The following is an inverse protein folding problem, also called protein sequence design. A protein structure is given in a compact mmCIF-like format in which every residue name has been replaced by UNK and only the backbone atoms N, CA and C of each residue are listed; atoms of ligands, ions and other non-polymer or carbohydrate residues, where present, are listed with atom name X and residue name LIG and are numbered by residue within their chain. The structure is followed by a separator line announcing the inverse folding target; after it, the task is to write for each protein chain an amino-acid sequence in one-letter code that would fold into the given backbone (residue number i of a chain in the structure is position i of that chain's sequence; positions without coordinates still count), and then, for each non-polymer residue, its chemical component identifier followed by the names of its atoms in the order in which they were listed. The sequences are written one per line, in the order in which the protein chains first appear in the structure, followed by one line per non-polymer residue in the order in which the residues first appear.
data_IF_088124814389
#
_entry.id   IF_088124814389
#
_cell.length_a   1.000
_cell.length_b   1.000
_cell.length_c   1.000
_cell.angle_alpha   90.00
_cell.angle_beta   90.00
_cell.angle_gamma   90.00
#
_symmetry.space_group_name_H-M   'P 1'
#
loop_
_entity.id
_entity.type
_entity.pdbx_description
1 polymer ?
#
# COMPACT_ATOMS: atom_id res chain seq x y z
N UNK A 1 14.14 -7.29 6.99
CA UNK A 1 15.22 -8.26 5.73
C UNK A 1 13.42 -8.19 4.95
N UNK A 2 13.55 -7.40 3.52
CA UNK A 2 12.37 -7.17 2.85
C UNK A 2 12.95 -8.40 1.59
N UNK A 3 11.35 -8.46 0.73
CA UNK A 3 11.83 -9.26 -0.03
C UNK A 3 10.66 -9.04 -0.63
N UNK A 4 10.54 -9.62 -2.18
CA UNK A 4 9.43 -10.06 -3.44
C UNK A 4 9.66 -10.83 -3.95
N UNK A 5 8.61 -11.32 -4.46
CA UNK A 5 8.63 -12.45 -5.26
C UNK A 5 7.97 -11.83 -6.75
N UNK A 6 8.36 -12.63 -8.03
CA UNK A 6 7.61 -12.21 -8.91
C UNK A 6 6.97 -13.53 -9.31
N UNK A 7 5.84 -14.31 -9.90
CA UNK A 7 5.12 -15.10 -10.66
C UNK A 7 4.71 -15.17 -12.25
N UNK A 8 4.74 -15.50 -12.80
CA UNK A 8 4.08 -15.27 -14.31
C UNK A 8 2.90 -16.19 -14.29
N UNK A 9 2.05 -15.29 -14.78
CA UNK A 9 0.45 -16.42 -15.31
C UNK A 9 0.67 -16.91 -16.74
N UNK A 10 1.75 -16.51 -17.37
CA UNK A 10 2.32 -16.98 -18.71
C UNK A 10 3.25 -17.56 -19.15
N UNK A 11 3.76 -18.97 -19.92
CA UNK A 11 4.87 -19.52 -20.28
C UNK A 11 5.61 -18.70 -20.66
N UNK A 12 7.64 -19.38 -20.50
CA UNK A 12 8.13 -18.64 -21.36
C UNK A 12 8.00 -17.11 -21.18
N UNK A 13 7.68 -16.72 -20.00
CA UNK A 13 7.84 -14.82 -19.89
C UNK A 13 9.03 -14.21 -18.98
N UNK A 14 9.85 -13.54 -20.36
CA UNK A 14 11.06 -12.45 -19.82
C UNK A 14 10.91 -11.85 -18.74
N UNK A 15 11.98 -11.79 -17.49
CA UNK A 15 11.57 -10.74 -16.60
C UNK A 15 12.55 -9.68 -16.34
N UNK A 16 13.13 -8.92 -16.78
CA UNK A 16 14.06 -8.11 -16.44
C UNK A 16 13.97 -6.97 -15.41
N UNK A 17 14.99 -7.56 -13.81
CA UNK A 17 14.87 -6.94 -12.69
C UNK A 17 16.37 -5.68 -12.41
N UNK A 18 15.84 -4.91 -12.33
CA UNK A 18 16.40 -3.81 -11.98
C UNK A 18 17.00 -3.22 -10.61
N UNK A 19 17.71 -3.51 -9.98
CA UNK A 19 17.73 -3.14 -8.31
C UNK A 19 18.10 -2.09 -7.99
N UNK A 20 17.07 -1.28 -6.75
CA UNK A 20 17.11 -0.48 -6.47
C UNK A 20 18.81 0.50 -6.23
N UNK A 21 19.41 1.71 -6.19
CA UNK A 21 20.28 2.03 -5.64
C UNK A 21 21.13 1.27 -4.51
N UNK A 22 19.90 1.17 -3.56
CA UNK A 22 20.28 0.95 -2.23
C UNK A 22 21.26 -0.63 -1.99
N UNK A 23 20.69 -1.45 -2.82
CA UNK A 23 20.92 -2.98 -3.54
C UNK A 23 22.13 -3.22 -4.51
N UNK A 24 22.14 -1.95 -5.36
CA UNK A 24 22.60 -2.02 -6.83
C UNK A 24 24.18 -1.92 -6.13
N UNK A 25 24.86 -1.24 -4.79
CA UNK A 25 25.85 -1.12 -4.15
C UNK A 25 26.71 -2.34 -3.72
N UNK A 26 25.87 -3.00 -3.56
CA UNK A 26 26.44 -4.39 -2.42
C UNK A 26 25.29 -5.54 -2.86
N UNK A 27 25.42 -6.41 -3.40
CA UNK A 27 24.96 -7.41 -3.55
C UNK A 27 25.52 -8.71 -2.31
N UNK A 28 25.90 -8.66 -1.53
CA UNK A 28 26.42 -9.51 -0.61
C UNK A 28 25.12 -9.72 0.66
N UNK A 29 24.29 -9.06 0.32
CA UNK A 29 22.85 -9.26 1.55
C UNK A 29 21.47 -9.72 0.70
N UNK A 30 22.06 -9.80 -1.28
CA UNK A 30 20.49 -10.20 -1.42
C UNK A 30 21.07 -11.66 -2.24
N UNK A 31 19.89 -12.44 -1.58
CA UNK A 31 19.61 -14.12 -2.03
C UNK A 31 18.61 -14.05 -3.08
N UNK A 32 18.73 -14.64 -3.84
CA UNK A 32 17.46 -14.91 -5.06
C UNK A 32 17.90 -16.59 -5.15
N UNK A 33 16.57 -16.81 -5.36
CA UNK A 33 15.89 -18.22 -5.83
C UNK A 33 14.59 -18.63 -6.27
N UNK A 34 15.28 -19.29 -7.15
CA UNK A 34 14.13 -19.22 -8.71
C UNK A 34 13.16 -21.15 -7.92
N UNK A 35 12.08 -20.96 -7.77
CA UNK A 35 11.36 -22.17 -7.17
C UNK A 35 10.64 -23.27 -8.40
N UNK A 36 10.86 -23.81 -8.74
CA UNK A 36 11.64 -25.28 -7.70
C UNK A 36 13.08 -25.34 -8.03
N UNK A 37 13.65 -24.78 -9.05
CA UNK A 37 15.51 -24.98 -9.75
C UNK A 37 15.83 -23.89 -9.90
N UNK A 38 16.62 -23.54 -8.91
CA UNK A 38 18.41 -22.70 -8.86
C UNK A 38 18.02 -21.40 -8.39
N UNK A 39 19.42 -21.27 -7.62
CA UNK A 39 20.04 -20.19 -7.23
C UNK A 39 20.98 -19.39 -8.29
N UNK A 40 19.75 -18.13 -8.82
CA UNK A 40 20.41 -17.35 -10.28
C UNK A 40 21.91 -16.25 -9.48
N UNK A 41 22.90 -16.42 -10.46
CA UNK A 41 23.96 -15.23 -10.40
C UNK A 41 23.08 -13.73 -10.75
N UNK A 42 23.67 -12.89 -9.82
CA UNK A 42 23.39 -11.40 -9.87
C UNK A 42 24.46 -10.63 -10.50
N UNK A 43 24.31 -9.65 -11.43
CA UNK A 43 25.45 -8.91 -11.26
C UNK A 43 25.18 -7.13 -10.94
N UNK A 44 26.33 -6.91 -10.61
CA UNK A 44 26.18 -5.42 -10.02
C UNK A 44 25.87 -4.00 -11.28
N UNK A 45 24.90 -3.49 -11.28
CA UNK A 45 24.99 -2.55 -12.60
C UNK A 45 24.20 -3.07 -14.01
N UNK A 46 24.06 -4.35 -13.75
CA UNK A 46 23.04 -4.48 -14.79
C UNK A 46 21.87 -5.35 -14.29
N UNK A 47 20.32 -5.15 -15.65
CA UNK A 47 18.75 -5.98 -14.82
C UNK A 47 19.56 -7.29 -14.66
N UNK A 48 19.23 -8.31 -13.64
CA UNK A 48 19.09 -9.44 -13.86
C UNK A 48 17.94 -10.00 -14.39
N UNK A 49 18.14 -10.90 -15.70
CA UNK A 49 17.39 -11.25 -16.62
C UNK A 49 17.11 -12.55 -16.47
N UNK A 50 15.90 -13.19 -16.56
CA UNK A 50 15.11 -14.67 -16.04
C UNK A 50 13.77 -15.04 -17.32
N UNK A 51 13.79 -16.20 -17.34
CA UNK A 51 13.10 -16.56 -18.17
C UNK A 51 12.38 -18.10 -17.43
N UNK A 52 11.20 -17.68 -16.89
CA UNK A 52 10.03 -18.17 -16.17
C UNK A 52 9.07 -18.62 -16.81
N UNK A 53 8.92 -20.06 -16.64
CA UNK A 53 7.41 -20.55 -16.95
C UNK A 53 6.14 -20.49 -16.28
N UNK A 54 4.49 -20.21 -16.23
CA UNK A 54 3.46 -20.13 -15.27
C UNK A 54 3.98 -21.04 -14.48
N UNK A 55 3.46 -19.97 -13.12
CA UNK A 55 3.74 -20.45 -11.95
C UNK A 55 4.88 -20.57 -10.97
N UNK A 56 5.67 -20.65 -11.86
CA UNK A 56 7.61 -20.27 -11.11
C UNK A 56 7.20 -19.06 -10.51
N UNK A 57 8.25 -19.19 -9.48
CA UNK A 57 8.09 -18.22 -8.13
C UNK A 57 9.70 -17.81 -8.55
N UNK A 58 9.87 -16.77 -8.75
CA UNK A 58 11.54 -15.83 -8.56
C UNK A 58 11.07 -15.41 -7.26
N UNK A 59 12.00 -15.46 -6.34
CA UNK A 59 12.16 -14.99 -5.22
C UNK A 59 13.26 -14.11 -4.18
N UNK A 60 13.16 -12.78 -4.24
CA UNK A 60 13.96 -12.11 -3.70
C UNK A 60 14.03 -11.68 -2.15
N UNK A 61 15.39 -11.91 -0.97
CA UNK A 61 15.48 -11.39 0.04
C UNK A 61 16.55 -10.55 0.53
N UNK A 62 16.66 -9.44 0.83
CA UNK A 62 17.80 -8.81 1.25
C UNK A 62 17.89 -7.84 2.47
N UNK A 63 18.63 -7.64 3.37
CA UNK A 63 19.17 -7.07 4.30
C UNK A 63 18.83 -5.48 4.18
N UNK A 64 18.88 -5.34 2.72
CA UNK A 64 18.47 -3.35 2.87
C UNK A 64 17.04 -3.30 1.69
N UNK A 65 16.83 -2.15 1.60
CA UNK A 65 15.12 -1.74 1.16
C UNK A 65 15.09 -2.40 -0.20
N UNK A 66 14.78 -3.09 -0.38
CA UNK A 66 14.52 -3.26 -2.15
C UNK A 66 13.50 -2.64 -2.72
N UNK A 67 12.54 -1.23 -2.26
CA UNK A 67 11.92 -0.63 -2.65
C UNK A 67 12.75 0.54 -4.14
N UNK A 68 11.94 0.52 -4.55
CA UNK A 68 12.42 1.14 -6.25
C UNK A 68 12.61 0.41 -7.04
N UNK A 69 12.94 -1.60 -7.05
CA UNK A 69 13.44 -2.14 -7.62
C UNK A 69 12.61 -2.47 -8.75
N UNK A 70 12.85 -2.29 -9.61
CA UNK A 70 12.04 -2.29 -11.18
C UNK A 70 11.77 -3.72 -11.50
N UNK A 71 10.80 -4.12 -11.86
CA UNK A 71 10.58 -5.45 -12.55
C UNK A 71 9.79 -5.20 -13.77
N UNK A 72 10.47 -5.18 -15.20
CA UNK A 72 9.89 -5.02 -16.22
C UNK A 72 9.49 -6.96 -16.90
N UNK A 73 8.91 -6.86 -17.40
CA UNK A 73 7.75 -8.37 -17.93
C UNK A 73 7.40 -8.29 -19.65
N UNK A 74 7.59 -9.01 -20.22
CA UNK A 74 7.06 -9.21 -21.73
C UNK A 74 5.43 -10.22 -21.63
N UNK A 75 5.24 -10.58 -19.97
CA UNK A 75 3.70 -11.40 -20.38
C UNK A 75 3.38 -10.83 -18.92
N UNK A 76 2.28 -11.21 -18.51
CA UNK A 76 1.34 -10.76 -16.98
C UNK A 76 2.04 -11.60 -15.84
N UNK A 77 2.35 -10.92 -15.01
CA UNK A 77 2.98 -10.93 -13.40
C UNK A 77 2.54 -10.51 -12.61
N UNK A 78 2.39 -11.47 -11.64
CA UNK A 78 2.34 -10.92 -10.01
C UNK A 78 3.36 -10.63 -9.13
N UNK A 79 3.25 -9.64 -9.06
CA UNK A 79 4.85 -9.42 -8.10
C UNK A 79 4.11 -9.17 -6.41
N UNK A 80 4.79 -9.57 -5.30
CA UNK A 80 4.05 -9.54 -3.73
C UNK A 80 5.36 -9.45 -3.41
N UNK A 81 5.47 -7.99 -2.90
CA UNK A 81 6.59 -7.81 -1.69
C UNK A 81 6.19 -7.54 -0.04
N UNK A 82 6.92 -7.60 0.77
CA UNK A 82 6.62 -7.69 2.01
C UNK A 82 8.02 -7.52 2.82
N UNK A 83 8.26 -7.91 4.33
CA UNK A 83 9.30 -7.82 5.26
C UNK A 83 8.76 -8.94 6.15
N UNK A 84 9.86 -9.42 5.91
CA UNK A 84 10.18 -10.66 7.29
C UNK A 84 10.77 -9.61 8.57
N UNK A 85 11.24 -10.24 9.86
CA UNK A 85 11.61 -9.62 11.32
C UNK A 85 10.98 -8.25 11.74
N UNK A 86 9.95 -7.89 11.87
CA UNK A 86 9.34 -6.67 11.74
C UNK A 86 8.77 -7.60 13.61
N UNK A 87 9.88 -6.80 14.70
CA UNK A 87 9.57 -6.83 16.20
C UNK A 87 8.15 -6.38 16.38
N UNK A 88 7.43 -6.94 16.91
CA UNK A 88 6.27 -6.72 18.02
C UNK A 88 6.45 -7.20 18.94
N UNK A 89 5.54 -6.70 20.03
CA UNK A 89 5.25 -7.14 21.69
C UNK A 89 5.21 -8.45 21.88
N UNK A 90 4.77 -9.18 20.57
CA UNK A 90 4.56 -10.96 20.46
C UNK A 90 5.45 -11.18 19.52
N UNK A 91 6.59 -11.27 20.05
CA UNK A 91 7.78 -11.78 18.74
C UNK A 91 7.81 -10.96 17.38
N UNK A 92 8.09 -11.90 16.08
CA UNK A 92 8.44 -11.48 15.22
C UNK A 92 7.44 -11.71 14.35
N UNK A 93 6.76 -10.72 13.46
CA UNK A 93 6.08 -11.32 12.49
C UNK A 93 6.24 -10.81 10.98
N UNK A 94 5.74 -10.73 9.82
CA UNK A 94 6.28 -10.37 8.56
C UNK A 94 4.89 -10.00 8.23
N UNK A 95 5.22 -9.29 6.79
CA UNK A 95 4.56 -8.10 6.34
C UNK A 95 4.31 -8.67 5.02
N UNK A 96 3.19 -8.70 4.17
CA UNK A 96 3.31 -8.49 2.52
C UNK A 96 2.25 -8.18 2.12
N UNK A 97 2.08 -7.79 0.73
CA UNK A 97 1.23 -7.14 0.13
C UNK A 97 1.22 -7.05 -1.50
N UNK A 98 0.39 -7.20 -2.29
CA UNK A 98 0.91 -7.38 -3.84
C UNK A 98 0.97 -6.13 -3.91
N UNK A 99 1.84 -6.30 -4.96
CA UNK A 99 1.97 -4.77 -5.43
C UNK A 99 1.64 -4.55 -7.20
N UNK A 100 0.69 -3.39 -7.12
CA UNK A 100 0.25 -3.30 -8.50
C UNK A 100 1.24 -2.86 -9.51
N UNK A 101 1.22 -2.92 -10.80
CA UNK A 101 2.43 -2.34 -12.01
C UNK A 101 1.80 -0.79 -11.60
N UNK A 102 3.12 0.04 -12.25
CA UNK A 102 3.16 1.42 -12.21
C UNK A 102 2.37 2.04 -13.04
N UNK A 103 1.58 1.43 -13.60
CA UNK A 103 0.38 1.90 -14.90
C UNK A 103 -1.07 2.49 -13.79
N UNK A 104 -1.25 1.21 -12.78
CA UNK A 104 -1.93 1.89 -12.32
C UNK A 104 -2.10 2.51 -11.02
N UNK A 105 -0.79 3.10 -10.85
CA UNK A 105 -0.36 4.43 -9.91
C UNK A 105 -0.78 5.55 -10.21
N UNK A 106 -1.15 6.27 -8.60
CA UNK A 106 -2.02 7.94 -8.93
C UNK A 106 -1.08 8.62 -8.56
N UNK A 107 -2.10 9.55 -8.02
CA UNK A 107 -1.66 10.69 -7.44
C UNK A 107 -2.34 11.49 -6.46
N UNK A 108 -3.64 11.40 -6.12
CA UNK A 108 -4.56 11.54 -5.38
C UNK A 108 -5.22 10.87 -4.44
N UNK A 109 -4.38 10.98 -2.74
CA UNK A 109 -4.66 10.05 -2.18
C UNK A 109 -5.44 10.45 -0.39
N UNK A 110 -6.55 9.33 -0.40
CA UNK A 110 -6.76 9.96 1.18
C UNK A 110 -6.28 8.95 2.41
N UNK A 111 -5.73 9.38 3.28
CA UNK A 111 -5.29 8.66 4.34
C UNK A 111 -5.73 8.87 5.51
N UNK A 112 -5.92 7.38 5.98
CA UNK A 112 -6.42 7.68 7.58
C UNK A 112 -5.44 6.31 8.23
N UNK A 113 -4.97 6.97 9.45
CA UNK A 113 -4.92 6.16 10.75
C UNK A 113 -5.84 5.28 11.21
N UNK A 114 -4.88 3.94 10.90
CA UNK A 114 -6.16 2.56 11.51
C UNK A 114 -6.45 2.62 12.92
N UNK A 115 -6.04 3.68 13.68
CA UNK A 115 -6.56 3.75 14.79
C UNK A 115 -6.04 2.25 16.01
N UNK A 116 -4.79 1.21 15.15
CA UNK A 116 -4.53 0.47 16.11
C UNK A 116 -3.31 0.83 16.54
N UNK A 117 -2.45 1.98 16.68
CA UNK A 117 -1.49 2.47 17.27
C UNK A 117 -1.90 4.08 17.81
N UNK A 118 -1.46 4.67 18.75
CA UNK A 118 -1.90 5.77 19.69
C UNK A 118 -0.78 6.50 18.46
N UNK A 119 0.22 6.43 18.49
CA UNK A 119 1.46 7.45 17.41
C UNK A 119 1.26 7.29 16.11
N UNK A 120 0.11 6.66 15.51
CA UNK A 120 -0.21 6.71 14.10
C UNK A 120 0.12 5.51 13.35
N UNK A 121 -0.29 5.71 12.26
CA UNK A 121 0.43 4.60 11.16
C UNK A 121 1.42 5.29 10.24
N UNK A 122 2.20 4.56 9.40
CA UNK A 122 3.36 5.23 8.63
C UNK A 122 2.56 4.58 7.05
N UNK A 123 2.75 6.30 6.37
CA UNK A 123 2.75 6.17 4.92
C UNK A 123 3.81 6.17 4.17
N UNK A 124 4.10 4.96 3.44
CA UNK A 124 5.15 5.21 2.72
C UNK A 124 4.67 5.33 1.00
N UNK A 125 5.45 5.69 0.52
CA UNK A 125 5.17 6.54 -0.80
C UNK A 125 5.86 6.43 -1.82
N UNK A 126 6.34 5.51 -2.73
CA UNK A 126 7.25 5.14 -4.16
C UNK A 126 6.98 6.34 -4.90
N UNK A 127 8.04 6.82 -5.20
CA UNK A 127 7.83 7.47 -6.91
C UNK A 127 8.16 6.65 -8.27
N UNK A 128 6.88 6.83 -9.26
CA UNK A 128 7.22 6.49 -10.59
C UNK A 128 8.30 6.93 -11.23
N UNK A 129 8.40 8.62 -10.97
CA UNK A 129 9.24 9.32 -11.89
C UNK A 129 10.00 10.30 -11.05
N UNK A 130 11.66 10.88 -11.57
CA UNK A 130 11.94 11.82 -11.02
C UNK A 130 11.47 13.03 -10.79
N UNK A 131 11.49 13.99 -9.67
CA UNK A 131 11.60 15.10 -9.47
C UNK A 131 9.69 15.21 -9.13
N UNK A 132 9.16 14.80 -8.48
CA UNK A 132 7.85 14.22 -7.99
C UNK A 132 7.51 15.51 -7.01
N UNK A 133 6.87 16.34 -7.10
CA UNK A 133 6.53 17.08 -5.64
C UNK A 133 5.26 16.15 -4.95
N UNK A 134 5.48 16.71 -3.36
CA UNK A 134 4.56 15.82 -2.75
C UNK A 134 4.17 16.34 -1.86
N UNK A 135 2.88 16.64 -1.61
CA UNK A 135 2.45 17.44 -0.68
C UNK A 135 1.12 16.26 0.55
N UNK A 136 1.26 16.67 1.89
CA UNK A 136 0.54 15.60 2.69
C UNK A 136 0.05 16.81 3.40
N UNK A 137 -1.28 16.93 3.88
CA UNK A 137 -2.33 18.01 4.68
C UNK A 137 -1.35 17.88 6.00
N UNK A 138 -1.09 19.06 6.42
CA UNK A 138 -0.68 19.36 7.88
C UNK A 138 1.11 18.98 7.53
N UNK A 139 1.67 19.07 6.63
CA UNK A 139 3.08 18.70 6.41
C UNK A 139 3.20 20.05 5.02
N UNK A 140 4.79 20.28 5.43
CA UNK A 140 5.53 21.01 4.56
C UNK A 140 5.82 19.99 3.13
N UNK A 141 5.14 20.96 1.99
CA UNK A 141 5.42 19.56 0.39
C UNK A 141 6.83 20.18 0.32
N UNK A 142 7.31 18.46 -0.35
CA UNK A 142 8.96 18.25 -0.69
C UNK A 142 9.10 17.62 -1.95
N UNK A 143 10.12 17.72 -2.60
CA UNK A 143 10.34 17.02 -3.63
C UNK A 143 11.24 15.70 -3.37
N UNK A 144 10.73 14.62 -4.57
CA UNK A 144 11.37 13.39 -4.77
C UNK A 144 12.23 13.58 -5.83
N UNK A 145 13.45 13.93 -5.75
CA UNK A 145 14.53 14.14 -7.04
C UNK A 145 14.60 12.49 -7.75
N UNK A 146 14.50 11.56 -6.87
CA UNK A 146 14.88 10.57 -7.92
C UNK A 146 13.76 9.21 -8.11
N UNK A 147 13.58 8.76 -9.05
CA UNK A 147 12.78 7.49 -9.36
C UNK A 147 12.59 6.53 -8.51
N UNK A 148 11.90 5.70 -8.29
CA UNK A 148 11.75 4.43 -7.16
C UNK A 148 12.32 4.94 -5.81
N UNK A 149 12.45 6.15 -5.49
CA UNK A 149 12.81 6.18 -4.05
C UNK A 149 11.68 6.04 -3.35
N UNK A 150 11.79 5.79 -2.20
CA UNK A 150 10.84 5.60 -1.15
C UNK A 150 11.09 6.55 0.13
N UNK A 151 9.73 6.96 0.40
CA UNK A 151 9.62 7.95 1.42
C UNK A 151 8.38 7.49 2.21
N UNK A 152 9.31 7.50 4.43
CA UNK A 152 8.13 7.37 4.73
C UNK A 152 7.83 8.87 5.68
N UNK A 153 6.72 9.01 6.11
CA UNK A 153 6.21 9.59 7.23
C UNK A 153 5.57 8.94 7.73
N UNK A 154 5.69 9.20 9.17
CA UNK A 154 4.38 8.86 10.20
C UNK A 154 2.57 9.77 10.10
N UNK A 155 2.01 9.58 9.91
CA UNK A 155 0.30 10.55 10.24
C UNK A 155 0.35 10.11 11.50
N UNK A 156 0.33 11.43 12.64
CA UNK A 156 -0.25 10.93 14.00
C UNK A 156 -1.46 10.55 13.75
N UNK A 157 -1.94 9.67 15.30
CA UNK A 157 -3.33 9.11 15.18
C UNK A 157 -4.25 10.46 15.44
N UNK A 158 -5.71 10.12 14.67
CA UNK A 158 -6.57 11.43 14.55
C UNK A 158 -6.48 12.20 13.15
N UNK A 159 -5.10 12.09 12.74
CA UNK A 159 -4.68 13.43 11.59
C UNK A 159 -5.41 12.72 10.77
N UNK A 160 -6.41 13.25 9.44
CA UNK A 160 -6.78 12.51 8.83
C UNK A 160 -5.98 13.40 7.00
N UNK A 161 -5.43 12.89 6.12
CA UNK A 161 -4.34 13.26 5.28
C UNK A 161 -4.67 13.36 3.82
N UNK A 162 -5.03 14.12 3.46
CA UNK A 162 -4.86 14.34 1.57
C UNK A 162 -3.58 13.93 1.34
N UNK A 163 -2.87 13.12 0.55
CA UNK A 163 -1.90 12.54 -0.38
C UNK A 163 -1.75 13.53 -1.59
N UNK A 164 -1.27 14.52 -2.12
CA UNK A 164 -1.27 14.46 -3.63
C UNK A 164 0.30 14.76 -3.79
N UNK A 165 0.31 14.17 -5.35
CA UNK A 165 1.71 14.43 -5.92
C UNK A 165 1.52 14.72 -7.24
N UNK A 166 2.69 15.54 -7.67
CA UNK A 166 2.66 15.98 -9.14
C UNK A 166 3.08 14.91 -10.00
N UNK A 167 3.19 14.12 -9.99
CA UNK A 167 3.59 12.39 -10.68
C UNK A 167 2.64 11.37 -10.43
N UNK A 168 2.61 9.96 -11.14
CA UNK A 168 2.23 8.59 -10.40
C UNK A 168 3.10 8.28 -9.43
N UNK A 169 2.63 7.99 -7.82
CA UNK A 169 3.64 7.29 -7.01
C UNK A 169 2.64 6.48 -6.14
N UNK A 170 3.17 5.39 -6.07
CA UNK A 170 2.62 4.06 -5.32
C UNK A 170 2.32 4.40 -3.77
N UNK A 171 1.06 4.77 -2.82
CA UNK A 171 1.26 4.69 -1.29
C UNK A 171 0.57 3.39 -0.56
N UNK A 172 1.44 3.31 0.41
CA UNK A 172 1.22 2.20 1.35
C UNK A 172 1.13 2.08 2.91
N UNK A 173 0.21 1.87 3.21
CA UNK A 173 -0.24 2.05 4.86
C UNK A 173 0.62 1.07 5.66
N UNK A 174 1.66 1.46 6.64
CA UNK A 174 2.05 0.21 7.42
C UNK A 174 1.50 0.36 8.87
N UNK A 175 0.63 -0.34 8.89
CA UNK A 175 -0.08 -0.62 10.17
C UNK A 175 0.64 -0.89 11.35
N UNK A 176 0.54 -0.68 12.56
CA UNK A 176 1.48 -1.42 14.05
C UNK A 176 2.60 -1.41 13.96
N UNK A 177 3.34 -0.99 12.86
CA UNK A 177 4.86 -1.31 12.98
C UNK A 177 5.95 -0.33 13.93
N UNK A 178 6.78 -0.65 14.66
CA UNK A 178 7.93 0.00 15.61
C UNK A 178 8.86 0.52 14.98
N UNK A 179 8.81 1.76 14.12
CA UNK A 179 9.85 2.23 13.13
C UNK A 179 10.40 3.34 13.67
N UNK A 180 9.55 3.73 15.04
CA UNK A 180 10.21 5.38 15.42
C UNK A 180 10.74 5.24 17.09
N UNK A 181 11.29 4.22 17.74
CA UNK A 181 10.96 3.79 19.55
C UNK A 181 9.95 4.44 19.64
N UNK A 182 8.93 4.30 19.02
CA UNK A 182 7.53 4.58 19.63
C UNK A 182 7.19 3.13 20.71
N UNK A 183 6.29 3.27 21.69
CA UNK A 183 6.04 2.18 22.13
C UNK A 183 4.46 1.93 21.56
N UNK A 184 4.15 1.75 20.27
CA UNK A 184 3.09 0.81 19.74
C UNK A 184 3.52 -0.84 20.06
N UNK A 185 2.51 -0.73 20.77
CA UNK A 185 1.84 -2.56 21.24
C UNK A 185 0.96 -2.92 20.40
N UNK A 186 0.18 -2.95 19.31
CA UNK A 186 -0.53 -3.29 18.63
C UNK A 186 -0.77 -5.01 18.87
N UNK A 187 -2.40 -5.12 19.42
CA UNK A 187 -2.17 -7.06 20.27
C UNK A 187 -2.28 -7.45 18.67
N UNK A 188 -1.83 -7.07 17.31
CA UNK A 188 -2.30 -7.42 16.19
C UNK A 188 -0.68 -7.25 15.51
N UNK A 189 0.03 -8.72 14.36
CA UNK A 189 1.10 -8.09 14.01
C UNK A 189 0.95 -6.46 12.59
N UNK A 190 2.09 -6.63 12.63
CA UNK A 190 2.32 -5.22 11.52
C UNK A 190 1.43 -5.80 10.33
N UNK A 191 1.03 -5.04 9.47
CA UNK A 191 0.39 -5.28 8.25
C UNK A 191 0.54 -4.14 7.29
N UNK A 192 1.01 -4.56 5.83
CA UNK A 192 1.01 -3.37 4.86
C UNK A 192 -0.41 -3.57 3.95
N UNK A 193 -1.12 -2.61 3.81
CA UNK A 193 -1.87 -2.57 3.00
C UNK A 193 -2.00 -1.09 1.64
N UNK A 194 -2.36 -0.97 0.59
CA UNK A 194 -2.34 -0.29 -0.39
C UNK A 194 -3.43 0.42 -0.17
N UNK A 195 -2.61 1.86 0.13
CA UNK A 195 -3.55 3.28 -0.26
C UNK A 195 -4.26 3.17 -1.63
N UNK A 196 -5.59 2.90 -2.34
CA UNK A 196 -5.74 3.72 -3.30
C UNK A 196 -5.79 5.09 -4.21
N UNK A 197 -5.41 5.46 -5.10
CA UNK A 197 -5.65 6.40 -5.68
C UNK A 197 -7.15 6.83 -5.62
N UNK A 198 -7.71 7.76 -5.49
CA UNK A 198 -9.26 8.34 -5.62
C UNK A 198 -9.99 8.20 -7.37
N UNK A 199 -8.90 8.24 -8.18
CA UNK A 199 -9.31 7.61 -9.21
C UNK A 199 -9.97 6.14 -9.29
N UNK A 200 -9.44 5.55 -8.85
CA UNK A 200 -10.02 4.14 -8.54
C UNK A 200 -10.94 3.29 -7.66
N UNK A 201 -11.86 4.61 -6.84
CA UNK A 201 -12.77 4.52 -6.04
C UNK A 201 -13.60 4.44 -6.82
N UNK A 202 -14.86 3.68 -6.58
CA UNK A 202 -16.03 3.08 -7.50
C UNK A 202 -17.29 3.84 -7.15
N UNK A 203 -17.83 4.23 -7.82
CA UNK A 203 -19.12 4.87 -7.44
C UNK A 203 -19.99 3.78 -7.29
N UNK A 204 -20.66 3.34 -5.81
CA UNK A 204 -21.71 2.30 -5.59
C UNK A 204 -22.09 1.90 -4.53
N UNK A 205 -22.28 0.55 -4.28
CA UNK A 205 -22.70 0.05 -3.06
C UNK A 205 -21.60 -0.66 -1.97
N UNK A 206 -20.93 -0.30 -0.78
CA UNK A 206 -20.63 -1.19 -0.08
C UNK A 206 -20.98 -2.36 0.64
N UNK A 207 -21.30 -3.94 0.41
CA UNK A 207 -21.83 -4.58 1.21
C UNK A 207 -20.64 -4.90 1.84
N UNK A 208 -20.58 -4.87 3.34
CA UNK A 208 -20.06 -5.13 4.66
C UNK A 208 -20.45 -6.51 5.12
N UNK A 209 -19.69 -7.39 5.26
CA UNK A 209 -19.77 -8.79 5.99
C UNK A 209 -20.70 -8.54 7.16
N UNK A 210 -21.59 -8.99 7.92
CA UNK A 210 -22.49 -8.50 9.13
C UNK A 210 -21.16 -8.55 10.21
N UNK A 211 -20.64 -7.87 10.58
CA UNK A 211 -19.40 -7.58 11.84
C UNK A 211 -19.92 -6.79 12.41
N UNK A 212 -19.59 -6.49 13.98
CA UNK A 212 -19.70 -5.39 14.71
C UNK A 212 -18.20 -4.69 14.17
N UNK A 213 -18.66 -3.34 13.39
CA UNK A 213 -17.91 -2.78 13.62
C UNK A 213 -17.83 -1.13 14.37
N UNK A 214 -16.24 -1.57 15.02
CA UNK A 214 -15.83 0.03 15.91
C UNK A 214 -14.67 0.52 15.19
N UNK A 215 -15.28 1.82 15.27
CA UNK A 215 -14.45 3.18 14.62
C UNK A 215 -14.34 2.90 12.81
N UNK A 216 -15.50 2.81 12.12
CA UNK A 216 -15.17 3.00 10.66
C UNK A 216 -15.31 4.34 9.80
N UNK A 217 -13.91 4.73 9.22
CA UNK A 217 -13.93 5.77 8.17
C UNK A 217 -14.43 5.16 6.74
N UNK A 218 -15.24 6.31 6.60
CA UNK A 218 -16.04 6.72 5.52
C UNK A 218 -15.31 7.79 4.65
N UNK A 219 -14.74 7.30 3.66
CA UNK A 219 -14.77 8.86 2.83
C UNK A 219 -15.36 8.90 1.29
N UNK A 220 -16.50 9.52 1.24
CA UNK A 220 -17.33 9.62 0.57
C UNK A 220 -17.41 11.24 -0.23
N UNK A 221 -17.12 11.05 -1.54
CA UNK A 221 -17.47 12.56 -2.17
C UNK A 221 -19.11 12.95 -2.09
N UNK A 222 -20.01 12.25 -1.38
CA UNK A 222 -21.20 12.84 -1.04
C UNK A 222 -21.48 12.64 0.23
N UNK A 223 -22.42 13.72 0.82
CA UNK A 223 -22.44 14.46 2.60
C UNK A 223 -23.43 13.03 3.26
N UNK A 224 -23.76 12.04 2.51
CA UNK A 224 -24.63 10.87 2.58
C UNK A 224 -24.62 9.87 2.44
N UNK A 225 -24.38 9.18 3.87
CA UNK A 225 -23.86 8.43 4.07
C UNK A 225 -24.79 7.21 4.86
N UNK A 226 -25.72 6.22 4.22
CA UNK A 226 -26.79 5.67 4.70
C UNK A 226 -26.61 3.96 4.87
N UNK A 227 -26.47 4.16 6.14
CA UNK A 227 -26.32 2.39 6.94
C UNK A 227 -27.83 1.70 6.50
N UNK A 228 -27.55 0.27 6.44
CA UNK A 228 -28.59 -0.62 6.27
C UNK A 228 -29.55 -0.66 6.86
N UNK A 229 -29.43 0.03 8.41
CA UNK A 229 -30.61 0.18 9.37
C UNK A 229 -31.79 1.14 9.19
N UNK A 230 -31.70 2.04 7.87
CA UNK A 230 -31.87 3.46 7.48
C UNK A 230 -31.97 4.33 8.63
N UNK A 231 -31.02 4.44 9.30
CA UNK A 231 -30.34 5.45 10.75
C UNK A 231 -29.67 6.29 9.90
N UNK A 232 -29.95 7.48 10.08
CA UNK A 232 -28.71 8.45 9.41
C UNK A 232 -27.66 8.72 10.90
N UNK A 233 -26.12 8.50 10.82
CA UNK A 233 -25.32 8.71 11.89
C UNK A 233 -25.07 9.42 12.13
N UNK A 234 -24.76 10.10 13.51
CA UNK A 234 -23.73 11.40 13.73
C UNK A 234 -22.64 11.55 13.14
N UNK A 235 -22.76 12.37 11.93
CA UNK A 235 -20.72 12.52 11.69
C UNK A 235 -20.29 13.40 11.92
N UNK A 236 -19.41 13.20 12.44
CA UNK A 236 -18.10 14.63 12.65
C UNK A 236 -17.63 14.24 11.10
N UNK A 237 -17.97 15.52 10.63
CA UNK A 237 -17.84 15.83 9.21
C UNK A 237 -16.70 16.56 9.35
N UNK A 238 -15.47 15.94 8.64
CA UNK A 238 -14.13 16.05 8.46
C UNK A 238 -14.04 16.39 7.14
N UNK A 239 -13.86 17.88 6.69
CA UNK A 239 -13.42 18.07 5.46
C UNK A 239 -12.15 17.87 4.84
N UNK A 240 -12.11 17.18 4.20
CA UNK A 240 -10.64 17.08 3.94
C UNK A 240 -10.13 18.31 2.87
N UNK A 241 -8.90 18.81 3.17
CA UNK A 241 -8.48 20.32 2.52
C UNK A 241 -8.22 20.01 1.17
N UNK A 242 -9.02 21.38 0.32
CA UNK A 242 -8.55 20.81 -0.85
C UNK A 242 -9.56 19.84 -2.19
N UNK A 243 -10.35 18.99 -1.06
CA UNK A 243 -11.34 17.85 -1.98
C UNK A 243 -12.29 18.34 -1.62
N UNK A 244 -13.39 17.66 -3.01
CA UNK A 244 -14.66 17.44 -2.38
C UNK A 244 -15.42 16.68 -1.81
N UNK A 245 -14.30 15.90 -1.48
CA UNK A 245 -14.63 14.60 -0.42
C UNK A 245 -14.98 14.35 0.99
N UNK A 246 -15.74 13.75 1.90
CA UNK A 246 -15.86 14.02 3.22
C UNK A 246 -15.63 13.04 3.73
N UNK A 247 -14.55 13.05 4.81
CA UNK A 247 -14.38 11.61 6.02
C UNK A 247 -15.79 11.96 7.16
N UNK A 248 -16.35 10.88 6.84
CA UNK A 248 -17.38 10.61 8.14
C UNK A 248 -16.87 9.40 8.49
N UNK A 249 -16.90 9.74 10.30
CA UNK A 249 -15.83 9.07 11.13
C UNK A 249 -17.50 8.39 11.41
N UNK A 250 -17.98 6.92 11.48
CA UNK A 250 -18.98 6.48 12.45
C UNK A 250 -18.39 6.45 13.49
N UNK A 251 -19.25 7.33 14.26
CA UNK A 251 -19.05 7.22 16.07
C UNK A 251 -19.73 6.11 16.29
N UNK A 252 -20.02 4.96 16.73
CA UNK A 252 -21.11 3.88 17.12
C UNK A 252 -20.22 3.15 18.75
N UNK A 253 -21.23 3.63 19.58
CA UNK A 253 -21.11 2.28 20.23
C UNK A 253 -21.87 0.86 19.80
N UNK A 254 -21.50 -0.12 19.92
CA UNK A 254 -22.23 -1.07 19.56
C UNK A 254 -23.59 -1.09 18.34
N UNK A 255 -22.99 -0.60 17.07
CA UNK A 255 -23.68 -1.27 15.88
C UNK A 255 -23.59 -2.00 14.92
N UNK A 256 -23.89 -2.78 14.38
CA UNK A 256 -23.53 -3.55 13.07
C UNK A 256 -23.85 -2.86 11.92
N UNK A 257 -22.85 -2.83 10.78
CA UNK A 257 -23.16 -2.01 9.24
C UNK A 257 -23.12 -3.20 8.93
N UNK A 258 -24.06 -3.44 7.98
CA UNK A 258 -24.57 -4.18 6.70
C UNK A 258 -24.17 -3.85 5.27
N UNK A 259 -24.39 -2.41 5.28
CA UNK A 259 -24.42 -2.13 4.08
C UNK A 259 -24.03 -0.12 4.19
N UNK A 260 -23.62 0.40 3.25
CA UNK A 260 -22.75 1.28 2.91
C UNK A 260 -23.26 1.95 1.47
N UNK A 261 -24.60 3.07 1.80
CA UNK A 261 -24.69 3.48 0.37
C UNK A 261 -24.38 4.76 0.26
N UNK A 262 -23.68 5.24 -0.77
CA UNK A 262 -22.92 6.62 -1.14
C UNK A 262 -23.40 6.68 -3.11
N UNK A 263 -23.84 7.99 -2.63
CA UNK A 263 -24.07 8.64 -3.93
C UNK A 263 -22.83 8.79 -5.41
N UNK A 264 -21.69 8.74 -4.72
CA UNK A 264 -20.17 9.14 -5.38
C UNK A 264 -19.25 8.09 -4.64
N UNK A 265 -18.27 7.84 -5.54
CA UNK A 265 -16.99 7.49 -5.11
C UNK A 265 -16.69 7.07 -3.68
N UNK A 266 -16.07 6.29 -3.18
CA UNK A 266 -15.33 5.84 -1.63
C UNK A 266 -14.75 4.86 -1.28
N UNK A 267 -14.30 4.85 -0.38
CA UNK A 267 -13.55 3.95 0.22
C UNK A 267 -13.28 3.62 2.22
N UNK A 268 -13.41 2.59 2.16
CA UNK A 268 -13.77 1.60 3.63
C UNK A 268 -12.40 1.75 4.00
N UNK A 269 -12.06 2.52 5.44
CA UNK A 269 -10.94 2.25 5.55
C UNK A 269 -10.96 1.22 7.45
N UNK A 270 -11.10 0.19 7.47
CA UNK A 270 -11.30 -0.64 8.60
C UNK A 270 -10.21 -1.88 9.06
N UNK A 271 -9.23 -1.47 10.18
CA UNK A 271 -8.08 -1.96 10.82
C UNK A 271 -7.13 -2.18 9.72
N UNK A 272 -6.96 -0.87 8.88
CA UNK A 272 -6.03 -0.84 7.71
C UNK A 272 -6.31 -1.14 6.11
N UNK A 273 -7.40 -1.84 6.40
CA UNK A 273 -7.53 -2.42 4.75
C UNK A 273 -8.12 -1.71 4.14
N UNK A 274 -7.82 -1.70 3.02
CA UNK A 274 -9.05 -1.48 1.84
C UNK A 274 -9.37 -2.03 0.86
N UNK A 275 -10.74 -2.45 0.51
CA UNK A 275 -11.42 -2.84 -0.30
C UNK A 275 -11.32 -2.68 -1.77
N UNK A 276 -10.61 -3.08 -2.49
CA UNK A 276 -10.30 -2.79 -3.84
C UNK A 276 -10.95 -4.09 -4.66
N UNK A 277 -12.07 -3.91 -5.59
CA UNK A 277 -12.11 -4.58 -6.25
C UNK A 277 -11.30 -4.58 -8.00
N UNK A 278 -10.04 -4.65 -7.81
CA UNK A 278 -9.40 -4.38 -8.87
C UNK A 278 -8.46 -5.82 -9.43
N UNK A 279 -8.41 -5.93 -10.99
CA UNK A 279 -7.64 -7.06 -11.52
C UNK A 279 -6.14 -6.19 -11.16
N UNK A 280 -5.47 -7.06 -10.38
CA UNK A 280 -3.78 -6.50 -10.00
C UNK A 280 -2.99 -7.28 -11.31
N UNK A 281 -3.09 -8.39 -12.19
CA UNK A 281 -2.60 -8.76 -13.18
C UNK A 281 -2.21 -7.63 -14.02
N UNK A 282 -0.88 -8.00 -14.91
CA UNK A 282 -0.41 -6.78 -15.94
C UNK A 282 1.04 -7.62 -16.54
N UNK A 283 1.19 -6.99 -17.83
CA UNK A 283 2.45 -7.24 -18.91
C UNK A 283 3.11 -6.00 -18.32
N UNK A 284 3.12 -5.15 -17.49
CA UNK A 284 3.70 -4.26 -17.74
C UNK A 284 5.07 -4.02 -16.65
N UNK A 285 5.41 -2.88 -15.89
CA UNK A 285 6.32 -2.70 -15.00
C UNK A 285 5.90 -2.42 -13.57
N UNK A 286 6.58 -3.03 -12.45
CA UNK A 286 6.29 -2.84 -11.23
C UNK A 286 7.65 -2.52 -10.66
N UNK A 287 7.24 -1.81 -9.28
CA UNK A 287 8.49 -0.58 -8.81
C UNK A 287 8.06 -0.94 -7.20
#
# INVERSE_FOLDING_TARGET
MCWFSVSPIENDTTLHVYFSRAVSTSLNSLTCLIMPNVSANISVGKPAVFILNEFDVLHFESAEDLSGTRVVSDNKVAVVAGAKRIPTENGIKGMVEQIPPTKKWGSSFVFAPSGRCQAGDIVKMITQAPNTLISITGFSPFIVAENGTAVERRIDWGMYSMIEASKPILVLQIVGAELYNDTCSPTTGPTIVLVPDIAHWTNGTAVLPNEYFKNVVVIASSSLVILSSGRAVNTSNFSVPHSSHKVITLLSQSETVDEIKTSGAYALIRDGAFLLAADWSTNDEVL
#
